data_IF_676931411724
#
_entry.id   IF_676931411724
#
_cell.length_a   1.000
_cell.length_b   1.000
_cell.length_c   1.000
_cell.angle_alpha   90.00
_cell.angle_beta   90.00
_cell.angle_gamma   90.00
#
_symmetry.space_group_name_H-M   'P 1'
#
loop_
_entity.id
_entity.type
_entity.pdbx_description
1 polymer ?
#
# COMPACT_ATOMS: atom_id res chain seq x y z
N UNK A 1 10.87 -31.51 3.58
CA UNK A 1 9.78 -30.57 3.10
C UNK A 1 8.16 -31.50 2.88
N UNK A 2 7.53 -31.20 3.74
CA UNK A 2 6.04 -31.95 3.71
C UNK A 2 5.30 -31.76 2.86
N UNK A 3 4.46 -32.76 2.76
CA UNK A 3 3.33 -32.80 1.82
C UNK A 3 2.53 -31.23 2.07
N UNK A 4 2.55 -30.48 2.66
CA UNK A 4 2.08 -29.37 3.01
C UNK A 4 2.66 -28.13 2.26
N UNK A 5 4.18 -28.37 2.10
CA UNK A 5 4.72 -27.48 1.63
C UNK A 5 4.97 -27.52 -0.23
N UNK A 6 4.64 -29.44 -0.33
CA UNK A 6 4.38 -29.20 -2.01
C UNK A 6 3.10 -28.52 -2.37
N UNK A 7 1.89 -28.65 -1.72
CA UNK A 7 0.78 -28.61 -1.98
C UNK A 7 0.80 -26.54 -1.86
N UNK A 8 0.89 -26.02 -1.06
CA UNK A 8 0.99 -24.79 -1.02
C UNK A 8 2.14 -24.20 -2.65
N UNK A 9 3.14 -25.13 -2.87
CA UNK A 9 3.92 -24.35 -4.05
C UNK A 9 3.05 -24.43 -5.09
N UNK A 10 2.40 -26.03 -4.68
CA UNK A 10 1.57 -26.37 -6.35
C UNK A 10 0.72 -25.55 -6.98
N UNK A 11 0.03 -24.84 -5.59
CA UNK A 11 -1.39 -23.85 -5.59
C UNK A 11 -0.76 -22.26 -5.74
N UNK A 12 0.44 -21.97 -5.63
CA UNK A 12 1.25 -20.79 -5.88
C UNK A 12 1.62 -20.32 -7.47
N UNK A 13 1.77 -21.74 -7.83
CA UNK A 13 1.88 -21.62 -9.74
C UNK A 13 0.92 -21.65 -10.38
N UNK A 14 -0.32 -22.56 -9.80
CA UNK A 14 -1.10 -22.95 -10.81
C UNK A 14 -2.85 -21.94 -10.76
N UNK A 15 -2.35 -20.91 -9.40
CA UNK A 15 -3.58 -20.44 -9.37
C UNK A 15 -3.34 -19.17 -9.97
N UNK A 16 -4.28 -18.13 -10.11
CA UNK A 16 -4.01 -16.93 -10.96
C UNK A 16 -3.93 -16.18 -9.32
N UNK A 17 -2.80 -15.29 -9.90
CA UNK A 17 -2.96 -14.26 -8.10
C UNK A 17 -4.41 -13.38 -8.17
N UNK A 18 -4.78 -12.99 -8.80
CA UNK A 18 -6.31 -11.97 -8.29
C UNK A 18 -6.72 -13.23 -7.51
N UNK A 19 -7.32 -14.52 -8.49
CA UNK A 19 -7.94 -15.19 -7.41
C UNK A 19 -7.56 -16.04 -5.89
N UNK A 20 -6.02 -15.86 -5.98
CA UNK A 20 -5.44 -16.42 -4.58
C UNK A 20 -5.26 -14.99 -3.67
N UNK A 21 -5.52 -13.62 -4.27
CA UNK A 21 -5.79 -12.57 -3.32
C UNK A 21 -7.17 -12.50 -2.53
N UNK A 22 -7.96 -12.86 -3.73
CA UNK A 22 -9.39 -13.02 -3.18
C UNK A 22 -9.93 -14.11 -2.02
N UNK A 23 -9.09 -15.28 -2.06
CA UNK A 23 -8.97 -16.58 -1.41
C UNK A 23 -8.59 -16.20 0.09
N UNK A 24 -7.40 -15.22 0.14
CA UNK A 24 -6.64 -14.95 1.05
C UNK A 24 -7.53 -13.66 1.91
N UNK A 25 -8.20 -12.93 0.81
CA UNK A 25 -9.23 -12.14 1.60
C UNK A 25 -9.90 -12.23 2.34
N UNK A 26 -10.76 -13.65 2.18
CA UNK A 26 -12.00 -14.33 3.08
C UNK A 26 -11.32 -15.46 4.15
N UNK A 27 -10.17 -16.08 3.74
CA UNK A 27 -9.54 -17.17 4.51
C UNK A 27 -8.79 -16.63 5.76
N UNK A 28 -8.02 -15.12 5.61
CA UNK A 28 -7.17 -14.53 6.43
C UNK A 28 -7.82 -14.01 8.00
N UNK A 29 -9.22 -13.33 7.61
CA UNK A 29 -9.93 -13.11 8.85
C UNK A 29 -10.48 -14.38 9.97
N UNK A 30 -10.64 -15.36 9.05
CA UNK A 30 -10.55 -16.72 10.05
C UNK A 30 -9.42 -17.64 10.34
N UNK A 31 -8.26 -17.19 9.94
CA UNK A 31 -7.03 -17.79 10.18
C UNK A 31 -6.87 -16.77 11.15
N UNK A 32 -6.93 -15.51 11.48
CA UNK A 32 -6.73 -14.55 12.09
C UNK A 32 -6.92 -14.56 13.36
N UNK A 33 -8.39 -15.28 13.75
CA UNK A 33 -9.22 -15.74 14.83
C UNK A 33 -8.65 -16.77 15.79
N UNK A 34 -7.72 -17.56 15.29
CA UNK A 34 -6.86 -18.98 15.82
C UNK A 34 -5.55 -17.94 17.00
N UNK A 35 -5.28 -16.84 16.11
CA UNK A 35 -4.24 -16.19 17.08
C UNK A 35 -4.80 -15.07 18.16
N UNK A 36 -5.76 -14.58 18.33
CA UNK A 36 -6.38 -13.77 19.42
C UNK A 36 -5.91 -13.93 20.44
N UNK A 37 -5.14 -12.95 20.99
CA UNK A 37 -3.96 -13.03 22.41
C UNK A 37 -4.05 -11.69 22.95
N UNK A 38 -2.63 -11.33 23.86
CA UNK A 38 -3.03 -10.20 24.51
C UNK A 38 -1.40 -9.55 24.65
N UNK A 39 -0.41 -10.54 24.14
CA UNK A 39 0.86 -10.51 24.21
C UNK A 39 1.32 -9.64 23.25
N UNK A 40 0.86 -9.33 21.60
CA UNK A 40 1.50 -8.24 20.86
C UNK A 40 0.04 -7.33 20.00
N UNK A 41 0.48 -6.10 20.12
CA UNK A 41 -0.16 -5.07 19.32
C UNK A 41 -0.01 -4.67 18.13
N UNK A 42 -0.69 -4.90 17.27
CA UNK A 42 -0.24 -4.60 15.56
C UNK A 42 -0.63 -3.03 15.65
N UNK A 43 0.36 -1.91 15.22
CA UNK A 43 -0.04 -0.91 15.19
C UNK A 43 -0.60 -0.61 13.73
N UNK A 44 -0.71 -1.25 12.78
CA UNK A 44 -1.67 -0.70 11.78
C UNK A 44 -3.11 -1.38 12.32
N UNK A 45 -3.80 -2.29 12.13
CA UNK A 45 -4.74 -3.04 12.44
C UNK A 45 -5.25 -2.98 14.18
N UNK A 46 -4.41 -2.25 14.80
CA UNK A 46 -5.41 -2.00 16.13
C UNK A 46 -5.60 -3.45 17.37
N UNK A 47 -5.02 -4.48 16.41
CA UNK A 47 -5.70 -5.68 17.20
C UNK A 47 -4.60 -6.36 17.79
N UNK A 48 -4.57 -7.43 19.20
CA UNK A 48 -3.70 -8.22 19.95
C UNK A 48 -3.84 -9.34 18.93
N UNK A 49 -2.93 -10.01 19.42
CA UNK A 49 -2.71 -10.93 18.94
C UNK A 49 -1.47 -11.61 19.61
N UNK A 50 -2.11 -13.51 20.26
CA UNK A 50 -0.73 -13.92 20.72
C UNK A 50 0.63 -14.40 20.20
N UNK A 51 0.79 -14.04 19.08
CA UNK A 51 2.12 -13.85 18.26
C UNK A 51 2.09 -13.42 16.69
N UNK A 52 2.89 -12.93 16.35
CA UNK A 52 2.76 -12.30 14.87
C UNK A 52 4.03 -13.82 14.07
N UNK A 53 3.49 -13.92 12.98
CA UNK A 53 4.06 -15.44 12.19
C UNK A 53 5.23 -14.87 11.43
N UNK A 54 5.70 -16.21 11.44
CA UNK A 54 6.93 -16.22 10.31
C UNK A 54 6.53 -15.76 9.06
N UNK A 55 7.69 -15.11 8.28
CA UNK A 55 7.28 -14.54 7.24
C UNK A 55 8.67 -14.38 6.36
N UNK A 56 9.36 -14.89 5.22
CA UNK A 56 10.10 -15.47 3.95
C UNK A 56 10.32 -16.57 3.55
N UNK A 57 10.98 -16.94 2.72
CA UNK A 57 11.40 -17.62 1.90
C UNK A 57 12.78 -18.50 2.48
N UNK A 58 12.97 -19.65 2.75
CA UNK A 58 14.56 -20.19 3.24
C UNK A 58 14.51 -20.02 4.72
N UNK A 59 14.90 -19.14 5.22
CA UNK A 59 14.86 -19.20 6.46
C UNK A 59 14.00 -18.03 6.78
N UNK A 60 12.71 -18.52 7.26
CA UNK A 60 11.65 -17.32 7.79
C UNK A 60 12.18 -16.32 9.08
N UNK A 61 11.66 -15.08 8.78
CA UNK A 61 12.00 -13.88 10.14
C UNK A 61 10.66 -14.54 11.23
N UNK A 62 11.10 -14.83 12.34
CA UNK A 62 10.33 -14.60 13.24
C UNK A 62 9.37 -13.64 13.78
N UNK A 63 7.78 -13.44 14.33
CA UNK A 63 7.33 -12.14 14.42
C UNK A 63 7.13 -11.44 13.11
N UNK A 64 7.17 -11.67 12.04
CA UNK A 64 6.87 -10.52 10.55
C UNK A 64 5.39 -10.18 10.65
N UNK A 65 4.92 -11.35 10.47
CA UNK A 65 3.52 -11.16 9.54
C UNK A 65 2.64 -10.58 10.73
N UNK A 66 1.69 -10.15 10.42
CA UNK A 66 0.51 -10.14 11.50
C UNK A 66 -0.72 -10.93 10.94
N UNK A 67 -1.28 -11.85 11.67
CA UNK A 67 -2.35 -12.89 11.14
C UNK A 67 -3.50 -12.07 10.89
N UNK A 68 -3.67 -10.98 11.20
CA UNK A 68 -4.88 -9.90 11.27
C UNK A 68 -5.11 -9.57 9.83
N UNK A 69 -4.09 -8.26 9.55
CA UNK A 69 -4.20 -7.58 8.58
C UNK A 69 -2.77 -7.94 7.15
N UNK A 70 -2.41 -8.80 7.77
CA UNK A 70 -1.28 -9.23 6.98
C UNK A 70 0.35 -8.25 7.05
N UNK A 71 0.40 -7.03 7.54
CA UNK A 71 1.15 -6.30 7.80
C UNK A 71 2.55 -7.02 8.38
N UNK A 72 3.40 -6.92 7.28
CA UNK A 72 4.87 -7.55 7.61
C UNK A 72 5.31 -5.93 8.80
N UNK A 73 6.25 -6.91 9.40
CA UNK A 73 7.47 -5.52 10.35
C UNK A 73 7.59 -4.45 9.42
N UNK A 74 8.04 -4.74 8.03
CA UNK A 74 8.48 -3.01 7.86
C UNK A 74 7.03 -2.34 7.40
N UNK A 75 6.02 -2.53 6.91
CA UNK A 75 4.76 -1.71 7.13
C UNK A 75 4.32 -1.31 8.79
N UNK A 76 4.78 -2.16 9.42
CA UNK A 76 4.39 -1.37 10.86
C UNK A 76 5.40 -0.53 11.34
N UNK A 77 7.06 -0.77 10.91
CA UNK A 77 7.64 0.50 11.20
C UNK A 77 7.08 1.80 10.50
N UNK A 78 6.88 1.78 9.43
CA UNK A 78 6.80 2.85 8.17
C UNK A 78 5.34 3.35 8.67
N UNK A 79 4.00 3.33 9.32
CA UNK A 79 2.91 3.18 10.11
C UNK A 79 3.41 4.36 11.11
N UNK A 80 4.23 3.71 12.39
CA UNK A 80 4.83 4.13 13.52
C UNK A 80 5.29 5.31 13.18
N UNK A 81 6.33 5.24 11.91
CA UNK A 81 6.77 6.49 11.43
C UNK A 81 5.89 7.61 11.13
N UNK A 82 4.74 7.05 10.29
CA UNK A 82 4.04 7.98 9.94
C UNK A 82 3.13 8.82 11.02
N UNK A 83 2.74 7.98 11.72
CA UNK A 83 2.13 8.48 12.99
C UNK A 83 2.77 9.32 13.76
N UNK A 84 3.77 9.02 14.74
CA UNK A 84 4.62 9.87 15.35
C UNK A 84 5.82 10.95 14.91
N UNK A 85 6.43 10.60 13.58
CA UNK A 85 7.40 11.46 13.02
C UNK A 85 6.60 12.48 12.15
N UNK A 86 5.66 12.25 11.62
CA UNK A 86 5.20 12.89 10.33
C UNK A 86 3.94 13.79 10.54
N UNK A 87 3.29 14.53 9.14
CA UNK A 87 2.23 15.27 10.09
C UNK A 87 1.31 15.02 8.82
N UNK A 88 0.99 13.75 8.21
CA UNK A 88 0.90 13.56 7.24
C UNK A 88 -0.83 12.69 7.64
N UNK A 89 -0.90 12.62 8.98
CA UNK A 89 -2.31 11.99 9.16
C UNK A 89 -3.32 13.51 9.87
N UNK A 90 -2.09 14.59 10.20
CA UNK A 90 -2.89 15.77 10.69
C UNK A 90 -3.50 16.66 9.65
N UNK A 91 -3.88 16.17 8.70
CA UNK A 91 -4.69 16.43 7.68
C UNK A 91 -4.78 15.48 6.45
N UNK A 92 -5.45 16.33 4.96
CA UNK A 92 -5.50 15.58 3.86
C UNK A 92 -4.54 15.51 2.42
N UNK A 93 -2.96 15.61 2.83
CA UNK A 93 -2.29 15.89 1.85
C UNK A 93 -2.50 14.83 0.44
N UNK A 94 -2.67 15.43 -0.46
CA UNK A 94 -2.43 14.36 -1.97
C UNK A 94 -1.43 13.24 -1.86
N UNK A 95 -1.74 12.02 -1.41
CA UNK A 95 -0.97 11.09 -1.03
C UNK A 95 -0.91 10.26 -2.62
N UNK A 96 0.05 9.99 -3.13
CA UNK A 96 0.25 9.05 -4.01
C UNK A 96 1.12 7.62 -3.56
N UNK A 97 0.33 6.63 -3.66
CA UNK A 97 0.57 5.44 -2.60
C UNK A 97 1.00 4.11 -3.93
N UNK A 98 2.17 4.02 -3.87
CA UNK A 98 2.85 3.29 -5.62
C UNK A 98 2.92 2.02 -4.99
N UNK A 99 2.75 0.71 -5.99
CA UNK A 99 2.45 -0.51 -5.10
C UNK A 99 1.84 -1.00 -3.67
N UNK A 100 0.39 -0.23 -3.68
CA UNK A 100 0.47 -0.06 -2.16
C UNK A 100 -0.27 -1.39 -1.95
N UNK A 101 0.20 -1.81 0.01
CA UNK A 101 0.24 -2.82 0.35
C UNK A 101 -1.39 -2.32 1.08
N UNK A 102 -1.53 -3.94 1.26
CA UNK A 102 -3.09 -4.23 1.50
C UNK A 102 -3.35 -4.05 2.87
N UNK A 103 -2.43 -3.57 3.57
CA UNK A 103 -2.66 -3.04 5.48
C UNK A 103 -2.68 -1.51 5.76
N UNK A 104 -1.84 -1.08 4.94
CA UNK A 104 -1.54 -0.01 5.00
C UNK A 104 -2.44 1.10 4.14
N UNK A 105 -2.80 0.95 2.40
CA UNK A 105 -3.65 1.21 1.83
C UNK A 105 -5.36 0.75 2.94
N UNK A 106 -5.67 -0.10 3.27
CA UNK A 106 -6.98 0.10 4.37
C UNK A 106 -6.71 0.80 5.40
N UNK A 107 -5.79 1.78 6.09
CA UNK A 107 -5.26 2.35 7.01
C UNK A 107 -5.01 4.17 6.43
N UNK A 108 -5.04 4.20 5.20
CA UNK A 108 -4.78 5.39 4.81
C UNK A 108 -6.20 5.62 3.86
N UNK A 109 -7.34 4.66 3.29
CA UNK A 109 -8.80 4.53 2.84
C UNK A 109 -9.56 4.87 4.28
N UNK A 110 -9.09 4.51 5.25
CA UNK A 110 -9.85 4.68 6.41
C UNK A 110 -9.60 6.44 7.00
N UNK A 111 -8.43 7.21 6.79
CA UNK A 111 -8.09 8.09 7.29
C UNK A 111 -8.51 9.28 5.98
N UNK A 112 -8.61 8.72 4.58
CA UNK A 112 -9.03 10.49 3.90
C UNK A 112 -10.50 10.19 3.63
N UNK A 113 -11.59 8.58 4.19
CA UNK A 113 -12.92 8.54 3.67
C UNK A 113 -13.27 8.48 2.48
N UNK A 114 -14.81 8.93 2.40
CA UNK A 114 -15.46 9.33 1.00
C UNK A 114 -15.14 10.53 0.83
N UNK A 115 -15.14 11.47 2.10
CA UNK A 115 -14.76 13.17 1.43
C UNK A 115 -13.47 13.31 0.92
N UNK A 116 -12.31 12.92 0.95
CA UNK A 116 -11.25 13.37 0.81
C UNK A 116 -10.50 11.81 -0.05
N UNK A 117 -11.83 10.80 -0.67
CA UNK A 117 -10.98 9.88 -1.43
C UNK A 117 -10.28 10.31 -2.85
N UNK A 118 -10.49 11.66 -3.36
CA UNK A 118 -9.52 11.60 -4.38
C UNK A 118 -8.35 12.37 -4.08
N UNK A 119 -7.91 12.61 -2.88
CA UNK A 119 -6.72 12.91 -2.76
C UNK A 119 -5.79 11.81 -2.27
N UNK A 120 -6.26 10.25 -2.04
CA UNK A 120 -5.30 9.47 -2.03
C UNK A 120 -5.67 8.42 -3.60
N UNK A 121 -4.27 8.39 -3.84
CA UNK A 121 -4.15 8.28 -5.34
C UNK A 121 -3.08 6.96 -4.80
N UNK A 122 -3.77 5.73 -5.54
CA UNK A 122 -2.88 4.69 -6.08
C UNK A 122 -2.70 3.87 -6.82
N UNK A 123 -1.28 3.58 -7.06
CA UNK A 123 -0.57 3.43 -8.22
C UNK A 123 0.00 1.90 -8.15
N UNK A 124 0.13 1.29 -9.45
CA UNK A 124 0.92 -0.07 -9.35
C UNK A 124 0.91 -0.45 -11.11
N UNK A 125 2.12 -1.48 -11.38
CA UNK A 125 2.05 -1.54 -13.14
C UNK A 125 0.94 -2.54 -13.56
N UNK A 126 0.72 -3.44 -12.47
CA UNK A 126 -0.20 -4.57 -12.80
C UNK A 126 -1.18 -4.74 -11.50
N UNK A 127 -1.02 -4.36 -10.58
CA UNK A 127 -1.89 -4.94 -8.91
C UNK A 127 -3.22 -4.19 -9.71
N UNK A 128 -4.54 -5.47 -9.18
CA UNK A 128 -5.83 -4.39 -8.77
C UNK A 128 -5.90 -4.27 -8.10
N UNK A 129 -4.77 -4.21 -7.08
CA UNK A 129 -5.24 -3.01 -5.58
C UNK A 129 -5.00 -1.65 -5.79
N UNK A 130 -4.42 -0.89 -7.27
CA UNK A 130 -4.63 0.30 -7.25
C UNK A 130 -5.60 0.56 -8.32
N UNK A 131 -5.70 2.07 -8.60
CA UNK A 131 -6.94 2.59 -9.01
C UNK A 131 -6.16 3.21 -10.48
N UNK A 132 -5.13 3.34 -10.74
CA UNK A 132 -4.31 3.34 -11.72
C UNK A 132 -3.14 2.69 -12.16
N UNK A 133 -3.16 2.36 -13.21
CA UNK A 133 -2.19 1.38 -13.72
C UNK A 133 -0.61 2.33 -15.10
N UNK A 134 0.68 2.64 -14.58
CA UNK A 134 1.40 3.03 -14.91
C UNK A 134 2.63 2.77 -14.45
N UNK A 135 3.89 3.23 -15.31
CA UNK A 135 5.17 2.91 -15.10
C UNK A 135 5.53 4.05 -13.94
N UNK A 136 6.45 4.03 -13.08
CA UNK A 136 6.77 4.75 -12.20
C UNK A 136 7.97 5.71 -13.32
N UNK A 137 8.47 5.10 -14.07
CA UNK A 137 9.36 6.30 -15.10
C UNK A 137 8.54 7.09 -15.99
N UNK A 138 7.41 7.04 -16.45
CA UNK A 138 6.47 7.60 -16.88
C UNK A 138 4.68 7.83 -16.64
N UNK A 139 4.92 8.98 -15.53
CA UNK A 139 4.17 8.99 -14.68
C UNK A 139 2.85 10.01 -15.17
N UNK A 140 1.84 9.68 -15.28
CA UNK A 140 0.85 10.46 -16.04
C UNK A 140 0.02 11.41 -15.22
N UNK A 141 0.88 12.70 -13.86
CA UNK A 141 0.42 13.07 -13.33
C UNK A 141 0.89 14.51 -13.50
N UNK A 142 0.16 15.53 -13.26
CA UNK A 142 0.78 17.16 -13.81
C UNK A 142 2.26 17.45 -12.97
N UNK A 143 2.83 17.79 -13.21
CA UNK A 143 4.05 18.76 -12.27
C UNK A 143 3.23 19.06 -10.99
N UNK A 144 3.89 19.03 -9.81
CA UNK A 144 3.97 19.66 -8.52
C UNK A 144 2.32 19.40 -8.43
N UNK A 145 1.66 18.10 -8.39
CA UNK A 145 0.49 17.63 -8.47
C UNK A 145 0.22 16.75 -6.97
N UNK A 146 1.52 16.41 -6.20
CA UNK A 146 1.29 15.42 -5.11
C UNK A 146 1.82 15.93 -4.17
N UNK A 147 1.73 15.75 -2.67
CA UNK A 147 2.27 16.55 -1.66
C UNK A 147 3.44 15.04 -0.69
N UNK A 148 2.86 14.05 -1.55
CA UNK A 148 4.10 13.45 -0.63
C UNK A 148 3.80 11.93 -1.37
N UNK A 149 4.59 10.85 -1.61
CA UNK A 149 4.69 9.77 -2.68
C UNK A 149 5.04 8.72 -0.77
N UNK A 150 4.58 7.54 -1.21
CA UNK A 150 5.15 6.30 -0.36
C UNK A 150 5.65 5.51 -2.18
N UNK A 151 6.77 4.82 -2.13
CA UNK A 151 7.26 4.52 -2.49
C UNK A 151 8.27 3.12 -1.93
N UNK A 152 7.71 1.80 -1.36
CA UNK A 152 8.47 1.41 -1.22
C UNK A 152 8.67 0.21 -1.56
N UNK A 153 9.92 -0.54 -1.95
CA UNK A 153 10.72 -1.43 -2.75
C UNK A 153 9.96 -1.65 -4.19
N UNK A 154 10.05 -0.60 -5.18
CA UNK A 154 9.75 -0.37 -6.28
C UNK A 154 11.29 -0.57 -7.07
N UNK A 155 12.40 0.72 -6.55
CA UNK A 155 13.29 0.83 -7.30
C UNK A 155 14.16 0.50 -8.18
N UNK A 156 14.30 -0.72 -6.88
CA UNK A 156 14.75 -1.82 -7.06
C UNK A 156 14.28 -2.68 -8.36
N UNK A 157 13.64 -2.72 -8.69
CA UNK A 157 12.85 -3.77 -9.83
C UNK A 157 12.60 -2.50 -11.15
N UNK A 158 12.88 -1.38 -11.11
CA UNK A 158 12.58 -0.37 -12.44
C UNK A 158 14.16 -0.30 -13.41
N UNK A 159 13.58 -0.04 -14.39
CA UNK A 159 14.66 -0.28 -15.64
C UNK A 159 16.07 0.80 -14.94
N UNK A 160 15.27 1.99 -15.14
CA UNK A 160 16.12 3.44 -14.88
C UNK A 160 15.51 3.95 -13.82
N UNK A 161 16.27 3.82 -12.20
CA UNK A 161 15.65 3.92 -11.56
C UNK A 161 15.96 5.95 -11.08
N UNK A 162 17.28 6.21 -12.07
CA UNK A 162 17.02 8.06 -12.44
C UNK A 162 16.04 8.10 -13.30
N UNK A 163 15.47 7.74 -13.91
CA UNK A 163 14.42 8.45 -14.73
C UNK A 163 13.08 8.17 -13.61
N UNK A 164 13.09 7.26 -13.05
CA UNK A 164 11.99 7.04 -11.84
C UNK A 164 12.13 7.87 -11.03
N UNK A 165 12.76 8.50 -10.45
CA UNK A 165 13.28 9.17 -9.34
C UNK A 165 12.90 11.08 -9.91
N UNK A 166 13.48 11.49 -11.46
CA UNK A 166 12.99 12.19 -12.04
C UNK A 166 11.79 12.74 -12.15
N UNK A 167 10.91 11.65 -12.84
CA UNK A 167 9.47 12.01 -12.47
C UNK A 167 8.44 12.15 -11.38
N UNK A 168 8.99 11.19 -9.90
CA UNK A 168 8.68 11.49 -8.82
C UNK A 168 8.85 13.16 -8.38
N UNK A 169 10.04 13.33 -8.62
CA UNK A 169 10.46 14.67 -8.02
C UNK A 169 9.60 15.62 -9.15
N UNK A 170 9.07 15.45 -10.26
CA UNK A 170 8.49 16.49 -11.11
C UNK A 170 6.89 16.65 -10.45
N UNK A 171 6.25 15.36 -10.30
CA UNK A 171 5.11 15.49 -9.57
C UNK A 171 5.06 16.11 -7.97
N UNK A 172 6.29 16.05 -7.35
CA UNK A 172 5.90 16.39 -6.03
C UNK A 172 6.05 18.03 -5.93
N UNK A 173 5.08 18.42 -5.35
CA UNK A 173 5.19 20.03 -5.26
C UNK A 173 6.22 20.35 -4.10
N UNK A 174 6.82 21.44 -4.84
CA UNK A 174 8.21 22.25 -4.29
C UNK A 174 7.92 23.26 -2.75
N UNK A 175 8.74 23.42 -2.15
CA UNK A 175 8.38 24.59 -1.37
C UNK A 175 7.58 23.70 0.23
N UNK A 176 7.81 24.76 1.35
CA UNK A 176 7.74 24.15 2.58
C UNK A 176 5.77 23.73 2.99
N UNK A 177 6.17 22.69 3.21
CA UNK A 177 5.43 22.05 3.15
C UNK A 177 3.65 22.57 4.39
N UNK A 178 3.07 23.35 3.41
CA UNK A 178 1.69 24.13 4.17
C UNK A 178 0.91 22.87 5.12
N UNK A 179 0.80 22.88 6.16
CA UNK A 179 -0.26 21.63 6.68
C UNK A 179 -1.43 22.20 5.89
N UNK A 180 -1.90 20.86 5.76
CA UNK A 180 -2.66 20.25 4.94
C UNK A 180 -4.46 20.76 5.27
N UNK A 181 -4.35 21.64 5.24
CA UNK A 181 -5.67 22.26 5.80
C UNK A 181 -6.96 21.85 4.43
N UNK A 182 -8.10 21.59 4.64
CA UNK A 182 -9.09 20.99 3.89
C UNK A 182 -9.08 22.59 2.99
N UNK A 183 -8.77 22.57 1.96
CA UNK A 183 -8.77 23.66 0.82
C UNK A 183 -10.93 23.47 0.35
N UNK A 184 -11.37 24.37 0.82
CA UNK A 184 -12.52 24.69 1.08
C UNK A 184 -12.62 24.90 -0.68
N UNK A 185 -13.40 24.53 -1.65
CA UNK A 185 -14.31 24.65 -2.89
C UNK A 185 -12.88 24.71 -3.91
N UNK A 186 -12.32 23.93 -4.18
CA UNK A 186 -11.54 23.88 -5.38
C UNK A 186 -12.76 22.72 -5.87
N UNK A 187 -13.39 22.38 -7.04
CA UNK A 187 -13.69 21.22 -7.42
C UNK A 187 -12.19 20.81 -8.34
N UNK A 188 -12.15 19.10 -7.80
CA UNK A 188 -11.08 18.43 -8.43
C UNK A 188 -11.64 18.94 -10.02
N UNK A 189 -9.84 18.96 -10.46
CA UNK A 189 -10.07 19.31 -11.96
C UNK A 189 -10.09 17.72 -12.73
N UNK A 190 -11.30 17.88 -13.26
CA UNK A 190 -12.10 16.23 -13.79
C UNK A 190 -10.21 15.25 -14.08
N UNK A 191 -10.44 14.30 -13.27
CA UNK A 191 -9.59 13.53 -13.46
C UNK A 191 -9.71 13.18 -14.92
N UNK A 192 -8.33 13.03 -16.20
CA UNK A 192 -8.25 12.85 -17.44
C UNK A 192 -9.09 11.44 -17.38
N UNK A 193 -10.20 10.79 -18.01
CA UNK A 193 -10.98 10.23 -18.14
C UNK A 193 -10.63 9.51 -19.62
N UNK A 194 -9.44 8.31 -18.95
CA UNK A 194 -8.49 7.51 -20.09
C UNK A 194 -10.00 6.59 -20.88
N UNK A 195 -10.53 6.81 -22.13
CA UNK A 195 -10.96 5.88 -22.87
C UNK A 195 -9.84 5.06 -23.30
N UNK A 196 -10.59 3.67 -22.71
CA UNK A 196 -9.68 2.47 -23.37
C UNK A 196 -10.09 2.49 -24.78
N UNK A 197 -9.02 2.75 -25.85
CA UNK A 197 -8.66 2.64 -26.74
C UNK A 197 -8.69 1.01 -27.30
N UNK A 198 -9.50 0.16 -27.51
CA UNK A 198 -9.41 -1.01 -28.17
C UNK A 198 -8.62 -0.99 -29.47
N UNK A 199 -7.69 -1.63 -29.15
CA UNK A 199 -6.81 -2.41 -30.68
C UNK A 199 -6.45 -3.48 -30.45
#
# INVERSE_FOLDING_TARGET
MGIVGKAIKWTLNHIPRPLLQKVAGLGVPMLGMLYIGRERKCPICGKRVREFLPYGYGTPRKDALCPRCLALERHRLLWLYIERETDLLKGYPTLLHIAPEVALKRKFEQHYGTQYAEHYITADLESPLAKMHFDIQDIPLDNESVDIVICNHILEHVEDDRKALRELHRILRQGPRRPASPRPGRAPGALPTFTTGSR
#
